data_IF_757677934550
#
_entry.id   IF_757677934550
#
_cell.length_a   1.000
_cell.length_b   1.000
_cell.length_c   1.000
_cell.angle_alpha   90.00
_cell.angle_beta   90.00
_cell.angle_gamma   90.00
#
_symmetry.space_group_name_H-M   'P 1'
#
loop_
_entity.id
_entity.type
_entity.pdbx_description
1 polymer ?
#
# COMPACT_ATOMS: atom_id res chain seq x y z
N UNK A 1 -2.74 -29.25 5.47
CA UNK A 1 -2.87 -28.47 4.23
C UNK A 1 -1.81 -27.43 4.49
N UNK A 2 -1.01 -27.22 3.02
CA UNK A 2 0.18 -26.71 3.18
C UNK A 2 0.29 -25.53 3.65
N UNK A 3 1.20 -25.15 4.29
CA UNK A 3 1.83 -23.67 4.78
C UNK A 3 2.92 -23.58 3.83
N UNK A 4 3.15 -22.83 2.77
CA UNK A 4 4.16 -22.86 1.73
C UNK A 4 5.00 -21.41 2.68
N UNK A 5 6.74 -22.69 2.77
CA UNK A 5 7.67 -21.28 3.47
C UNK A 5 8.55 -21.13 1.98
N UNK A 6 8.03 -19.38 1.60
CA UNK A 6 8.75 -18.72 0.81
C UNK A 6 9.52 -17.58 1.55
N UNK A 7 10.33 -17.91 2.64
CA UNK A 7 11.23 -17.43 2.65
C UNK A 7 12.21 -17.28 1.67
N UNK A 8 11.74 -16.10 0.64
CA UNK A 8 12.59 -15.93 -0.72
C UNK A 8 13.51 -14.37 0.41
N UNK A 9 15.11 -14.62 0.17
CA UNK A 9 15.76 -13.51 1.39
C UNK A 9 15.26 -12.47 0.34
N UNK A 10 15.16 -11.59 1.12
CA UNK A 10 14.39 -10.29 0.87
C UNK A 10 16.09 -9.29 1.00
N UNK A 11 16.27 -9.16 -0.41
CA UNK A 11 17.15 -8.62 -0.75
C UNK A 11 17.68 -7.40 0.01
N UNK A 12 19.29 -6.79 0.42
CA UNK A 12 19.52 -6.13 1.31
C UNK A 12 19.24 -4.41 0.06
N UNK A 13 19.40 -3.30 0.60
CA UNK A 13 18.89 -1.92 -0.51
C UNK A 13 19.92 -1.40 -0.91
N UNK A 14 20.21 -2.19 -2.38
CA UNK A 14 20.79 -2.01 -3.00
C UNK A 14 19.28 -1.61 -4.26
N UNK A 15 18.81 -0.90 -4.35
CA UNK A 15 18.03 -0.87 -5.15
C UNK A 15 17.78 -0.47 -6.43
N UNK A 16 18.44 -0.97 -7.04
CA UNK A 16 18.43 -1.01 -8.95
C UNK A 16 16.68 -0.85 -9.39
N UNK A 17 16.62 1.00 -9.89
CA UNK A 17 15.37 0.81 -10.43
C UNK A 17 14.25 0.03 -10.60
N UNK A 18 13.66 -0.24 -9.52
CA UNK A 18 12.75 -1.25 -9.93
C UNK A 18 11.03 -1.25 -9.96
N UNK A 19 10.40 -1.30 -10.69
CA UNK A 19 9.19 -0.88 -11.14
C UNK A 19 7.98 -1.60 -10.95
N UNK A 20 7.02 -1.76 -10.07
CA UNK A 20 5.93 -2.63 -9.79
C UNK A 20 4.49 -2.29 -10.69
N UNK A 21 3.81 -2.97 -11.49
CA UNK A 21 3.22 -2.50 -12.17
C UNK A 21 1.75 -3.69 -11.97
N UNK A 22 0.39 -2.74 -11.57
CA UNK A 22 -0.44 -3.09 -11.59
C UNK A 22 -1.28 -4.09 -12.79
N UNK A 23 -1.88 -5.32 -12.66
CA UNK A 23 -2.47 -5.61 -13.82
C UNK A 23 -3.80 -4.62 -14.09
N UNK A 24 -3.79 -4.39 -15.88
CA UNK A 24 -4.44 -3.20 -16.13
C UNK A 24 -5.44 -3.48 -16.60
N UNK A 25 -6.31 -5.01 -16.83
CA UNK A 25 -7.52 -4.88 -16.59
C UNK A 25 -8.38 -4.74 -15.49
N UNK A 26 -7.57 -5.21 -14.37
CA UNK A 26 -8.18 -5.49 -13.15
C UNK A 26 -8.09 -3.88 -12.69
N UNK A 27 -6.99 -3.12 -12.93
CA UNK A 27 -7.43 -2.14 -13.05
C UNK A 27 -8.25 -0.89 -12.93
N UNK A 28 -8.46 -1.42 -14.22
CA UNK A 28 -9.44 -0.56 -15.27
C UNK A 28 -10.92 -0.78 -14.36
N UNK A 29 -10.73 -2.07 -14.48
CA UNK A 29 -12.57 -2.67 -13.97
C UNK A 29 -12.71 -1.76 -12.72
N UNK A 30 -11.37 -1.51 -11.77
CA UNK A 30 -11.88 -1.51 -10.22
C UNK A 30 -12.04 -0.35 -10.01
N UNK A 31 -11.18 0.45 -10.72
CA UNK A 31 -10.72 1.92 -10.29
C UNK A 31 -11.59 2.92 -11.60
N UNK A 32 -11.30 2.28 -12.78
CA UNK A 32 -10.64 3.38 -13.78
C UNK A 32 -12.66 3.31 -13.92
N UNK A 33 -13.42 2.26 -14.44
CA UNK A 33 -14.94 2.53 -14.59
C UNK A 33 -15.65 2.63 -13.54
N UNK A 34 -14.78 2.37 -11.93
CA UNK A 34 -15.51 2.74 -10.99
C UNK A 34 -15.30 4.23 -11.11
N UNK A 35 -14.78 5.30 -11.20
CA UNK A 35 -14.18 6.41 -11.21
C UNK A 35 -15.65 6.77 -12.54
N UNK A 36 -14.68 6.28 -13.49
CA UNK A 36 -16.62 7.12 -14.84
C UNK A 36 -17.22 6.68 -14.35
N UNK A 37 -17.95 6.02 -13.47
CA UNK A 37 -19.04 5.45 -12.96
C UNK A 37 -19.90 6.76 -12.49
N UNK A 38 -19.27 6.87 -11.15
CA UNK A 38 -19.40 8.08 -10.14
C UNK A 38 -19.02 9.52 -10.89
N UNK A 39 -18.49 9.79 -12.12
CA UNK A 39 -18.95 10.87 -13.06
C UNK A 39 -19.87 11.20 -13.44
N UNK A 40 -20.79 10.02 -14.32
CA UNK A 40 -22.15 9.93 -14.79
C UNK A 40 -23.09 10.27 -13.83
N UNK A 41 -22.90 10.24 -12.09
CA UNK A 41 -23.49 10.14 -11.62
C UNK A 41 -23.97 11.65 -11.12
N UNK A 42 -22.28 12.27 -11.20
CA UNK A 42 -22.19 13.48 -10.59
C UNK A 42 -23.13 14.35 -11.96
N UNK A 43 -22.81 14.07 -13.33
CA UNK A 43 -23.85 14.77 -14.00
C UNK A 43 -25.30 14.41 -13.99
N UNK A 44 -25.94 13.46 -13.54
CA UNK A 44 -27.32 12.96 -13.61
C UNK A 44 -27.81 13.42 -12.22
N UNK A 45 -26.75 13.92 -11.13
CA UNK A 45 -26.94 14.55 -9.96
C UNK A 45 -27.27 16.28 -10.09
N UNK A 46 -26.01 16.75 -10.97
CA UNK A 46 -26.79 17.75 -11.31
C UNK A 46 -27.88 17.90 -12.00
N UNK A 47 -28.05 17.17 -12.59
CA UNK A 47 -29.32 17.69 -13.52
C UNK A 47 -30.51 17.27 -13.41
N UNK A 48 -30.96 16.34 -11.74
CA UNK A 48 -31.47 16.36 -10.74
C UNK A 48 -32.01 18.08 -10.41
N UNK A 49 -30.79 18.82 -10.41
CA UNK A 49 -31.04 20.08 -10.03
C UNK A 49 -31.81 21.08 -10.79
N UNK A 50 -31.57 20.58 -12.18
CA UNK A 50 -32.05 21.70 -13.31
C UNK A 50 -33.42 20.34 -13.93
N UNK A 51 -33.84 19.52 -13.10
CA UNK A 51 -35.36 19.08 -13.20
C UNK A 51 -35.01 18.35 -14.68
N UNK A 52 -34.07 18.17 -14.90
CA UNK A 52 -34.16 17.35 -16.00
C UNK A 52 -33.89 15.46 -15.98
N UNK A 53 -33.89 15.77 -14.47
CA UNK A 53 -33.89 13.80 -14.18
C UNK A 53 -34.44 13.59 -13.25
N UNK A 54 -35.77 13.05 -13.01
CA UNK A 54 -36.76 12.68 -12.29
C UNK A 54 -35.67 12.38 -10.82
N UNK A 55 -35.11 12.62 -10.37
CA UNK A 55 -34.48 12.46 -8.61
C UNK A 55 -34.27 13.25 -7.43
N UNK A 56 -34.92 13.28 -6.29
CA UNK A 56 -35.37 14.26 -5.30
C UNK A 56 -34.25 15.28 -4.99
N UNK A 57 -33.67 16.26 -4.80
CA UNK A 57 -33.07 16.83 -4.74
C UNK A 57 -31.98 16.50 -3.51
N UNK A 58 -32.69 16.04 -2.36
CA UNK A 58 -31.97 15.61 -1.30
C UNK A 58 -31.18 14.48 -1.55
N UNK A 59 -31.78 13.54 -2.19
CA UNK A 59 -30.80 12.35 -2.52
C UNK A 59 -30.30 12.61 -3.54
N UNK A 60 -30.06 13.71 -4.32
CA UNK A 60 -29.01 14.37 -5.76
C UNK A 60 -28.06 14.48 -4.85
N UNK A 61 -28.03 15.51 -3.71
CA UNK A 61 -27.09 16.51 -3.39
C UNK A 61 -26.04 15.49 -2.53
N UNK A 62 -26.73 14.34 -1.74
CA UNK A 62 -25.64 13.08 -0.73
C UNK A 62 -25.03 12.37 -1.83
N UNK A 63 -25.93 11.91 -3.26
CA UNK A 63 -25.09 10.90 -3.78
C UNK A 63 -24.05 11.94 -4.91
N UNK A 64 -24.38 13.10 -5.04
CA UNK A 64 -23.01 13.84 -5.73
C UNK A 64 -22.20 14.10 -4.95
N UNK A 65 -22.62 14.37 -4.04
CA UNK A 65 -21.30 14.52 -2.60
C UNK A 65 -20.35 13.28 -2.85
N UNK A 66 -20.82 12.20 -2.17
CA UNK A 66 -19.96 11.04 -2.43
C UNK A 66 -19.41 10.68 -3.60
N UNK A 67 -19.93 10.66 -5.02
CA UNK A 67 -19.49 10.24 -6.06
C UNK A 67 -18.37 11.01 -6.13
N UNK A 68 -18.59 12.73 -6.19
CA UNK A 68 -17.70 13.65 -6.35
C UNK A 68 -16.37 13.31 -5.73
N UNK A 69 -16.69 12.63 -4.25
CA UNK A 69 -15.25 12.22 -3.46
C UNK A 69 -14.69 11.42 -3.89
N UNK A 70 -15.39 10.29 -4.49
CA UNK A 70 -15.06 9.02 -5.35
C UNK A 70 -14.29 9.51 -6.66
N UNK A 71 -14.63 10.37 -7.55
CA UNK A 71 -13.96 10.94 -8.58
C UNK A 71 -12.68 11.76 -8.04
N UNK A 72 -12.63 12.34 -7.20
CA UNK A 72 -11.76 12.94 -6.78
C UNK A 72 -10.73 12.48 -6.31
N UNK A 73 -10.85 11.27 -5.44
CA UNK A 73 -9.89 10.24 -4.93
C UNK A 73 -9.07 9.38 -5.96
N UNK A 74 -10.01 9.22 -7.42
CA UNK A 74 -9.07 8.34 -8.49
C UNK A 74 -8.91 9.31 -9.17
N UNK A 75 -8.97 10.29 -9.17
CA UNK A 75 -8.49 10.94 -10.87
C UNK A 75 -7.66 12.39 -10.33
N UNK A 76 -7.87 12.92 -9.28
CA UNK A 76 -7.39 14.19 -9.05
C UNK A 76 -6.26 13.62 -7.90
N UNK A 77 -6.59 12.58 -6.45
CA UNK A 77 -5.68 12.54 -5.58
C UNK A 77 -4.96 11.41 -6.12
N UNK A 78 -5.05 10.54 -7.01
CA UNK A 78 -4.48 9.80 -7.47
C UNK A 78 -4.31 8.45 -6.43
N UNK A 79 -5.38 8.34 -5.38
CA UNK A 79 -5.40 7.53 -3.95
C UNK A 79 -5.24 5.93 -4.86
N UNK A 80 -5.55 5.51 -5.82
CA UNK A 80 -5.40 3.79 -6.45
C UNK A 80 -3.59 4.16 -7.92
N UNK A 81 -2.40 3.99 -7.67
CA UNK A 81 -1.80 4.55 -8.45
C UNK A 81 -1.32 2.81 -9.05
N UNK A 82 -1.41 3.29 -10.77
CA UNK A 82 -1.13 2.48 -11.50
C UNK A 82 0.26 1.72 -11.18
N UNK A 83 0.85 2.54 -11.21
CA UNK A 83 2.46 1.92 -11.60
C UNK A 83 2.77 2.76 -9.85
N UNK A 84 3.77 1.41 -9.08
CA UNK A 84 4.43 2.26 -8.19
C UNK A 84 6.41 1.89 -8.67
N UNK A 85 6.80 3.19 -8.91
CA UNK A 85 8.50 2.89 -9.13
C UNK A 85 9.66 3.15 -7.49
N UNK A 86 9.94 2.30 -7.87
CA UNK A 86 11.17 2.56 -6.43
C UNK A 86 12.65 2.56 -7.11
N UNK A 87 13.14 3.62 -6.57
CA UNK A 87 15.01 3.77 -6.72
C UNK A 87 15.55 4.15 -5.47
N UNK A 88 16.99 4.81 -5.68
CA UNK A 88 17.31 4.43 -4.56
C UNK A 88 17.59 5.57 -3.64
N UNK A 89 16.76 6.56 -4.44
CA UNK A 89 16.33 8.33 -3.50
C UNK A 89 14.90 8.39 -3.77
N UNK A 90 14.06 7.77 -4.35
CA UNK A 90 12.97 8.17 -4.45
C UNK A 90 11.79 7.12 -4.94
N UNK A 91 10.57 7.37 -4.22
CA UNK A 91 9.36 6.47 -4.44
C UNK A 91 8.44 7.38 -5.77
N UNK A 92 7.51 6.74 -6.50
CA UNK A 92 6.70 7.50 -6.87
C UNK A 92 6.10 6.57 -7.47
N UNK A 93 4.67 7.05 -7.45
CA UNK A 93 3.03 6.71 -7.36
C UNK A 93 2.67 7.34 -8.63
N UNK A 94 1.96 6.12 -9.82
CA UNK A 94 2.07 6.83 -11.20
C UNK A 94 0.68 6.04 -11.83
N UNK A 95 -0.28 6.91 -12.03
CA UNK A 95 -1.49 6.64 -12.90
C UNK A 95 -2.01 7.94 -14.03
N UNK A 96 -2.87 7.30 -15.09
CA UNK A 96 -3.54 8.39 -16.12
C UNK A 96 -2.40 9.46 -16.23
N UNK A 97 -0.98 8.80 -17.09
CA UNK A 97 0.20 10.04 -17.17
C UNK A 97 0.64 10.79 -16.34
N UNK A 98 -0.13 10.96 -14.50
CA UNK A 98 0.07 11.90 -13.86
C UNK A 98 1.89 11.09 -12.80
N UNK A 99 2.25 11.79 -12.09
CA UNK A 99 2.99 10.68 -11.08
C UNK A 99 3.45 11.67 -9.95
N UNK A 100 3.35 11.32 -8.99
CA UNK A 100 3.72 11.82 -7.52
C UNK A 100 5.02 11.10 -7.24
N UNK A 101 5.87 11.67 -7.14
CA UNK A 101 7.45 11.77 -6.53
C UNK A 101 7.71 12.40 -5.31
N UNK A 102 8.34 11.87 -4.34
CA UNK A 102 8.68 11.47 -2.78
C UNK A 102 10.19 11.04 -2.80
N UNK A 103 11.00 11.99 -2.06
CA UNK A 103 12.03 12.06 -2.13
C UNK A 103 12.58 11.36 -0.68
N UNK A 104 12.97 10.17 -0.95
CA UNK A 104 12.99 8.99 0.40
C UNK A 104 13.78 9.87 1.97
N UNK A 105 14.42 10.50 1.38
CA UNK A 105 15.17 11.77 2.53
C UNK A 105 14.05 12.61 3.00
N UNK A 106 12.96 13.13 2.14
CA UNK A 106 12.35 13.78 2.84
C UNK A 106 11.38 13.37 3.31
N UNK A 107 10.36 12.38 3.69
CA UNK A 107 9.56 11.80 4.02
C UNK A 107 10.03 11.55 5.65
N UNK A 108 9.11 12.37 6.28
CA UNK A 108 9.11 12.16 8.00
C UNK A 108 8.24 11.44 8.56
N UNK A 109 6.98 11.35 7.82
CA UNK A 109 5.85 10.47 8.52
C UNK A 109 5.76 9.20 7.10
N UNK A 110 5.38 8.00 7.45
CA UNK A 110 5.25 6.61 6.50
C UNK A 110 4.24 6.02 7.29
N UNK A 111 3.31 5.62 6.69
CA UNK A 111 2.45 4.69 7.50
C UNK A 111 1.77 3.87 6.47
N UNK A 112 1.91 2.47 7.12
CA UNK A 112 1.29 1.48 6.03
C UNK A 112 0.02 0.65 6.80
N UNK A 113 -1.34 0.85 6.41
CA UNK A 113 -2.34 0.14 6.77
C UNK A 113 -2.44 -1.49 6.29
N UNK A 114 -2.62 -2.82 6.87
CA UNK A 114 -2.69 -3.76 6.07
C UNK A 114 -3.60 -4.21 6.05
N UNK A 115 -4.73 -4.24 4.80
CA UNK A 115 -6.30 -4.94 4.61
C UNK A 115 -5.74 -6.45 3.68
N UNK A 116 -6.87 -7.13 3.79
CA UNK A 116 -6.58 -8.18 3.51
C UNK A 116 -6.49 -8.12 1.46
N UNK A 117 -5.19 -8.30 1.42
CA UNK A 117 -4.71 -8.23 -0.21
C UNK A 117 -4.21 -6.59 -0.79
N UNK A 118 -4.85 -5.77 0.55
CA UNK A 118 -4.27 -4.44 0.03
C UNK A 118 -3.89 -3.88 1.34
N UNK A 119 -3.01 -2.11 0.80
CA UNK A 119 -2.38 -2.02 1.66
C UNK A 119 -2.17 -0.59 1.77
N UNK A 120 -2.76 0.68 2.39
CA UNK A 120 -3.20 1.83 2.24
C UNK A 120 -2.22 2.28 3.66
N UNK A 121 -0.95 2.97 2.19
CA UNK A 121 -0.17 3.88 2.22
C UNK A 121 -0.07 5.61 2.20
N UNK A 122 0.44 6.27 3.55
CA UNK A 122 0.25 7.46 3.79
C UNK A 122 1.99 8.31 4.18
N UNK A 123 1.93 8.70 3.51
CA UNK A 123 3.39 9.97 3.34
C UNK A 123 3.10 11.03 3.82
N UNK A 124 4.09 11.92 5.05
CA UNK A 124 4.38 13.05 4.99
C UNK A 124 2.67 13.48 5.63
N UNK A 125 1.86 12.41 6.24
CA UNK A 125 0.73 12.81 7.01
C UNK A 125 -0.31 12.86 5.97
N UNK A 126 -0.28 12.91 4.28
CA UNK A 126 -1.15 12.71 3.79
C UNK A 126 -1.61 14.33 2.82
N UNK A 127 -1.73 14.80 1.80
CA UNK A 127 -2.18 15.94 1.16
C UNK A 127 -4.03 15.84 0.78
N UNK A 128 -4.53 16.96 0.62
CA UNK A 128 -6.01 16.35 -0.32
C UNK A 128 -5.63 15.80 -2.14
N UNK A 129 -4.13 16.21 -2.34
CA UNK A 129 -4.01 15.96 -3.52
C UNK A 129 -3.18 14.86 -3.96
N UNK A 130 -2.22 14.65 -2.94
CA UNK A 130 -1.09 13.29 -2.81
C UNK A 130 -0.71 12.83 -1.39
N UNK A 131 -0.26 11.79 -1.19
CA UNK A 131 0.44 11.12 -0.21
C UNK A 131 -0.70 9.86 0.27
N UNK A 132 -1.49 9.84 -0.64
CA UNK A 132 -2.56 8.63 0.31
C UNK A 132 -2.93 7.62 -0.83
N UNK A 133 -2.29 6.71 -0.87
CA UNK A 133 -2.62 5.60 -1.76
C UNK A 133 -3.00 4.01 -1.18
N UNK A 134 -4.01 3.19 -1.94
CA UNK A 134 -4.76 2.34 -2.00
C UNK A 134 -3.82 1.30 -2.74
N UNK A 135 -2.62 0.38 -2.43
CA UNK A 135 -2.09 -0.25 -3.22
C UNK A 135 -2.84 -1.59 -3.15
N UNK A 136 -3.53 -2.55 -4.51
CA UNK A 136 -3.55 -4.00 -4.26
C UNK A 136 -2.55 -4.43 -4.28
N UNK A 137 -1.55 -4.73 -3.19
CA UNK A 137 -0.52 -5.54 -3.46
C UNK A 137 -0.90 -6.78 -3.97
N UNK A 138 -1.76 -7.51 -4.00
CA UNK A 138 -2.25 -9.12 -4.52
C UNK A 138 -2.72 -8.99 -5.86
N UNK A 139 -2.78 -8.19 -6.55
CA UNK A 139 -3.00 -7.83 -8.04
C UNK A 139 -1.72 -6.81 -8.83
N UNK A 140 -0.77 -6.56 -8.14
CA UNK A 140 0.37 -6.06 -8.62
C UNK A 140 1.36 -7.32 -8.95
N UNK A 141 2.27 -6.95 -10.22
CA UNK A 141 3.09 -8.11 -10.06
C UNK A 141 4.25 -7.97 -9.10
N UNK A 142 5.17 -9.13 -8.89
CA UNK A 142 5.95 -8.77 -7.73
C UNK A 142 5.65 -8.07 -6.69
N UNK A 143 3.78 -8.15 -5.97
CA UNK A 143 3.54 -7.13 -5.15
C UNK A 143 4.29 -7.98 -3.62
N UNK A 144 4.32 -9.01 -3.32
CA UNK A 144 4.76 -9.61 -1.97
C UNK A 144 6.16 -8.86 -1.67
N UNK A 145 7.00 -8.68 -2.59
CA UNK A 145 8.49 -7.67 -2.68
C UNK A 145 8.17 -6.25 -2.66
N UNK A 146 6.88 -5.60 -3.04
CA UNK A 146 6.88 -4.39 -2.59
C UNK A 146 6.27 -4.35 -1.56
N UNK A 147 5.61 -5.05 -0.90
CA UNK A 147 4.79 -5.26 0.36
C UNK A 147 6.16 -5.71 1.26
N UNK A 148 6.84 -6.28 1.34
CA UNK A 148 8.05 -6.42 2.27
C UNK A 148 9.21 -5.02 1.90
N UNK A 149 9.16 -4.53 0.90
CA UNK A 149 9.79 -2.83 1.04
C UNK A 149 9.10 -2.22 1.78
N UNK A 150 7.74 -1.91 1.47
CA UNK A 150 7.43 -0.83 1.89
C UNK A 150 7.23 -1.06 3.79
N UNK A 151 6.96 -2.30 4.27
CA UNK A 151 6.73 -2.67 5.97
C UNK A 151 8.22 -1.92 6.33
N UNK A 152 9.70 -2.27 5.51
CA UNK A 152 11.13 -2.38 6.08
C UNK A 152 11.15 -0.66 6.13
N UNK A 153 10.87 -0.12 4.99
CA UNK A 153 10.70 1.60 4.75
C UNK A 153 9.96 2.27 6.46
N UNK A 154 8.50 1.60 5.86
CA UNK A 154 7.48 1.86 7.31
C UNK A 154 8.80 1.80 8.88
N UNK A 155 9.07 0.75 8.92
CA UNK A 155 10.12 0.58 10.43
C UNK A 155 11.51 1.37 10.35
N UNK A 156 12.19 1.76 9.45
CA UNK A 156 13.28 3.08 9.40
C UNK A 156 12.66 3.92 9.76
N UNK A 157 11.51 4.52 8.88
CA UNK A 157 10.74 6.05 8.84
C UNK A 157 10.18 6.50 10.58
N UNK A 158 9.42 5.41 10.89
CA UNK A 158 8.39 5.33 12.41
C UNK A 158 8.94 4.19 13.11
N UNK A 159 10.11 4.42 13.75
CA UNK A 159 10.56 2.92 14.55
C UNK A 159 9.49 2.87 15.79
N UNK A 160 8.78 3.77 16.06
CA UNK A 160 7.95 3.49 17.66
C UNK A 160 6.40 3.21 16.95
N UNK A 161 6.27 3.33 16.00
CA UNK A 161 4.93 2.47 15.63
C UNK A 161 4.39 1.34 16.51
N UNK A 162 3.56 0.55 16.59
CA UNK A 162 3.13 -0.41 17.60
C UNK A 162 2.91 -1.52 16.79
N UNK A 163 3.38 -1.27 15.41
CA UNK A 163 3.16 -2.51 14.11
C UNK A 163 5.01 -2.42 14.27
N UNK A 164 5.42 -1.65 14.22
CA UNK A 164 7.13 -1.72 14.13
C UNK A 164 7.90 -2.75 15.09
N UNK A 165 7.35 -2.86 16.32
CA UNK A 165 7.56 -3.07 17.99
C UNK A 165 7.28 -4.97 17.86
N UNK A 166 5.91 -4.79 17.08
CA UNK A 166 5.11 -6.22 17.33
C UNK A 166 6.11 -7.09 15.87
N UNK A 167 7.01 -6.19 15.17
CA UNK A 167 7.97 -7.04 14.06
C UNK A 167 9.08 -7.31 14.65
N UNK A 168 9.44 -7.48 15.93
CA UNK A 168 10.75 -7.27 16.52
C UNK A 168 11.93 -8.65 15.18
N UNK A 169 12.52 -8.27 14.92
CA UNK A 169 13.39 -9.07 13.76
C UNK A 169 13.69 -10.42 14.56
N UNK A 170 13.18 -11.62 14.09
CA UNK A 170 13.27 -12.75 15.04
C UNK A 170 14.71 -13.23 14.90
N UNK A 171 15.62 -12.38 14.35
CA UNK A 171 17.23 -12.17 14.60
C UNK A 171 17.50 -12.24 15.92
N UNK A 172 16.84 -11.57 17.06
CA UNK A 172 17.29 -11.28 18.66
C UNK A 172 16.92 -13.16 18.82
N UNK A 173 16.35 -14.26 18.25
CA UNK A 173 15.51 -14.97 19.49
C UNK A 173 16.05 -16.38 19.30
N UNK A 174 17.15 -16.43 18.14
CA UNK A 174 17.97 -17.61 18.04
C UNK A 174 19.69 -17.50 18.51
N UNK A 175 19.56 -16.44 18.97
CA UNK A 175 21.25 -16.40 19.80
C UNK A 175 21.41 -16.39 21.34
N UNK A 176 19.68 -16.24 21.89
CA UNK A 176 19.49 -16.50 23.22
C UNK A 176 19.45 -17.86 23.54
N UNK A 177 19.48 -18.67 22.57
CA UNK A 177 19.99 -20.39 23.17
C UNK A 177 21.04 -20.86 23.42
N UNK A 178 21.56 -20.19 24.74
CA UNK A 178 23.15 -20.77 25.25
C UNK A 178 23.04 -22.46 25.21
N UNK A 179 24.09 -22.59 23.78
CA UNK A 179 24.38 -24.03 24.36
C UNK A 179 24.53 -24.35 25.79
N UNK A 180 23.67 -25.29 26.21
CA UNK A 180 24.08 -25.93 27.83
C UNK A 180 24.29 -27.35 27.92
N UNK A 181 25.71 -27.68 27.54
CA UNK A 181 26.61 -29.03 28.11
C UNK A 181 25.99 -30.18 27.55
N UNK A 182 27.07 -30.41 26.59
CA UNK A 182 27.91 -31.78 26.68
C UNK A 182 28.57 -32.13 27.64
N UNK A 183 28.74 -32.44 28.59
CA UNK A 183 29.85 -32.79 29.70
C UNK A 183 29.21 -33.86 30.89
N UNK A 184 29.06 -34.90 30.62
CA UNK A 184 29.00 -36.21 31.47
C UNK A 184 29.20 -37.47 30.97
N UNK A 185 30.84 -37.45 30.41
CA UNK A 185 31.47 -38.14 30.58
C UNK A 185 30.79 -39.72 30.49
N UNK A 186 31.46 -40.54 29.73
CA UNK A 186 31.66 -41.66 29.56
C UNK A 186 32.22 -41.97 31.15
N UNK A 187 31.73 -42.72 31.88
CA UNK A 187 32.35 -43.63 32.87
C UNK A 187 31.49 -44.25 33.60
N UNK A 188 31.03 -45.52 34.16
CA UNK A 188 31.59 -46.37 34.29
C UNK A 188 31.14 -47.79 34.23
N UNK A 189 30.97 -48.82 33.37
CA UNK A 189 31.23 -50.16 33.35
C UNK A 189 31.92 -50.57 34.60
N UNK A 190 31.88 -51.17 35.37
CA UNK A 190 32.70 -51.66 36.15
C UNK A 190 31.97 -52.37 37.59
#
# INVERSE_FOLDING_TARGET
MWRRDFRKEVPPLEVLMKQYVYEPKRFFVSVTFTGLFCIVICVACIGAFFDLVPLPRGIAAIAGIVATYQVWNTFIALANPQVVTIDDKTIRFSAYGRTDSFALADITTFSVREFSGKRYVRINGGSLFQGRYWLQTACIENGDELEAWLADFEYRVDPHSLKSQARRPYHTRTSDKRPNKQQRDDTIDK
#
